data_IF_500302707765
#
_entry.id   IF_500302707765
#
_cell.length_a   1.000
_cell.length_b   1.000
_cell.length_c   1.000
_cell.angle_alpha   90.00
_cell.angle_beta   90.00
_cell.angle_gamma   90.00
#
_symmetry.space_group_name_H-M   'P 1'
#
loop_
_entity.id
_entity.type
_entity.pdbx_description
1 polymer ?
#
# COMPACT_ATOMS: atom_id res chain seq x y z
N UNK A 1 11.49 10.22 -0.99
CA UNK A 1 10.87 9.60 -0.64
C UNK A 1 9.13 10.08 -1.31
N UNK A 2 8.45 8.88 -1.62
CA UNK A 2 7.08 9.78 -2.34
C UNK A 2 6.14 9.65 -1.05
N UNK A 3 5.46 10.86 -0.68
CA UNK A 3 5.09 11.10 0.47
C UNK A 3 3.69 10.76 0.07
N UNK A 4 3.40 9.34 0.77
CA UNK A 4 2.01 8.79 0.77
C UNK A 4 1.02 9.95 1.33
N UNK A 5 0.47 9.78 1.22
CA UNK A 5 -0.80 10.06 1.77
C UNK A 5 -1.13 9.51 3.25
N UNK A 6 -2.11 9.88 3.99
CA UNK A 6 -2.08 9.67 5.60
C UNK A 6 -3.22 8.48 5.11
N UNK A 7 -3.71 7.70 6.50
CA UNK A 7 -4.41 6.58 5.90
C UNK A 7 -6.20 7.41 6.15
N UNK A 8 -5.88 8.02 7.10
CA UNK A 8 -6.99 8.79 7.66
C UNK A 8 -7.53 9.59 6.28
N UNK A 9 -7.01 10.57 5.17
CA UNK A 9 -7.32 10.87 4.52
C UNK A 9 -7.75 10.19 3.17
N UNK A 10 -7.63 8.78 3.08
CA UNK A 10 -7.47 7.62 2.07
C UNK A 10 -8.91 7.22 2.70
N UNK A 11 -9.29 7.02 4.33
CA UNK A 11 -10.73 6.62 4.79
C UNK A 11 -11.29 7.58 4.83
N UNK A 12 -11.23 8.81 4.63
CA UNK A 12 -11.93 9.72 4.31
C UNK A 12 -12.71 9.99 3.15
N UNK A 13 -11.70 9.85 2.42
CA UNK A 13 -12.67 9.67 0.94
C UNK A 13 -13.37 8.40 0.50
N UNK A 14 -13.55 7.19 1.06
CA UNK A 14 -14.27 6.03 1.35
C UNK A 14 -15.55 6.79 1.65
N UNK A 15 -15.52 6.86 2.98
CA UNK A 15 -16.83 7.66 3.73
C UNK A 15 -17.41 8.33 2.67
N UNK A 16 -16.97 9.91 1.99
CA UNK A 16 -17.38 10.77 1.47
C UNK A 16 -17.84 9.92 0.08
N UNK A 17 -16.98 8.73 -0.23
CA UNK A 17 -17.65 8.34 -1.77
C UNK A 17 -19.23 7.26 -1.47
N UNK A 18 -19.05 6.52 0.03
CA UNK A 18 -19.99 5.88 0.41
C UNK A 18 -21.22 7.07 1.08
N UNK A 19 -21.01 7.99 1.19
CA UNK A 19 -22.32 9.20 1.41
C UNK A 19 -22.28 9.62 0.04
N UNK A 20 -22.27 8.92 -1.63
CA UNK A 20 -23.07 9.37 -2.54
C UNK A 20 -22.32 10.53 -3.18
N UNK A 21 -20.72 10.99 -2.56
CA UNK A 21 -20.22 12.31 -3.36
C UNK A 21 -19.98 11.58 -4.48
N UNK A 22 -19.97 12.77 -5.83
CA UNK A 22 -18.85 12.25 -6.90
C UNK A 22 -17.72 12.32 -6.56
N UNK A 23 -17.05 11.26 -7.26
CA UNK A 23 -15.31 11.70 -7.45
C UNK A 23 -14.50 13.12 -7.67
N UNK A 24 -15.56 14.03 -8.19
CA UNK A 24 -15.15 14.99 -8.65
C UNK A 24 -15.16 16.16 -7.35
N UNK A 25 -16.49 16.20 -6.48
CA UNK A 25 -17.04 16.79 -5.52
C UNK A 25 -15.92 16.32 -4.06
N UNK A 26 -15.37 14.97 -3.51
CA UNK A 26 -14.86 14.59 -3.34
C UNK A 26 -13.09 15.25 -3.49
N UNK A 27 -12.90 15.24 -4.55
CA UNK A 27 -11.69 15.95 -5.07
C UNK A 27 -11.45 17.28 -4.94
N UNK A 28 -12.48 18.12 -4.28
CA UNK A 28 -12.24 19.45 -4.67
C UNK A 28 -12.39 19.98 -2.63
N UNK A 29 -13.31 18.99 -2.31
CA UNK A 29 -13.38 19.12 -0.68
C UNK A 29 -12.39 18.81 -0.07
N UNK A 30 -11.13 17.64 -0.52
CA UNK A 30 -9.94 17.23 0.24
C UNK A 30 -8.95 18.16 -0.52
N UNK A 31 -8.96 19.03 -1.17
CA UNK A 31 -8.23 19.56 -1.83
C UNK A 31 -7.18 18.75 -2.98
N UNK A 32 -7.42 17.50 -3.26
CA UNK A 32 -6.94 16.56 -3.78
C UNK A 32 -7.14 16.32 -5.39
N UNK A 33 -6.33 15.68 -6.34
CA UNK A 33 -6.36 15.56 -7.67
C UNK A 33 -7.50 14.26 -7.21
N UNK A 34 -8.43 14.51 -8.79
CA UNK A 34 -9.17 13.53 -8.86
C UNK A 34 -8.40 11.99 -9.09
N UNK A 35 -7.13 12.20 -10.25
CA UNK A 35 -6.68 10.87 -10.06
C UNK A 35 -6.57 10.16 -8.60
N UNK A 36 -5.98 10.93 -7.86
CA UNK A 36 -5.61 10.38 -6.28
C UNK A 36 -6.54 9.68 -6.10
N UNK A 37 -8.42 10.26 -6.02
CA UNK A 37 -9.47 9.63 -5.62
C UNK A 37 -9.81 8.57 -6.49
N UNK A 38 -9.28 8.69 -7.38
CA UNK A 38 -10.26 7.20 -8.42
C UNK A 38 -9.21 6.45 -8.33
N UNK A 39 -7.56 6.67 -7.83
CA UNK A 39 -6.53 5.19 -7.44
C UNK A 39 -6.99 4.29 -6.11
N UNK A 40 -7.75 5.53 -5.18
CA UNK A 40 -7.77 5.43 -4.07
C UNK A 40 -8.75 4.27 -4.03
N UNK A 41 -9.97 4.73 -4.44
CA UNK A 41 -11.44 4.23 -4.92
C UNK A 41 -10.88 2.47 -5.27
N UNK A 42 -10.24 2.99 -6.69
CA UNK A 42 -9.68 1.73 -6.97
C UNK A 42 -9.36 0.42 -6.43
N UNK A 43 -8.35 1.02 -5.97
CA UNK A 43 -7.81 -0.08 -4.69
C UNK A 43 -8.60 -0.62 -3.83
N UNK A 44 -9.63 0.03 -3.36
CA UNK A 44 -10.60 -0.05 -2.06
C UNK A 44 -11.73 -1.23 -2.52
N UNK A 45 -12.12 -1.31 -4.08
CA UNK A 45 -13.13 -2.05 -4.66
C UNK A 45 -12.36 -3.25 -5.11
N UNK A 46 -10.92 -3.65 -5.41
CA UNK A 46 -10.18 -4.13 -5.42
C UNK A 46 -9.93 -5.46 -4.17
N UNK A 47 -9.66 -4.63 -3.40
CA UNK A 47 -8.76 -5.32 -2.04
C UNK A 47 -10.01 -4.90 -0.75
N UNK A 48 -10.65 -4.39 -0.37
CA UNK A 48 -11.29 -3.71 0.39
C UNK A 48 -10.34 -3.33 1.40
N UNK A 49 -9.50 -2.67 1.06
CA UNK A 49 -8.61 -1.86 2.04
C UNK A 49 -7.75 -0.76 1.41
N UNK A 50 -7.57 0.21 1.86
CA UNK A 50 -6.63 1.74 1.69
C UNK A 50 -5.54 1.72 1.91
N UNK A 51 -5.19 0.48 2.13
CA UNK A 51 -3.46 0.43 2.78
C UNK A 51 -3.64 -0.64 1.41
N UNK A 52 -1.80 -0.42 1.05
CA UNK A 52 -1.48 -1.54 -0.23
C UNK A 52 -1.08 -2.43 0.95
N UNK A 53 -1.74 -3.58 0.01
CA UNK A 53 -1.05 -5.31 0.98
C UNK A 53 0.15 -5.46 0.48
N UNK A 54 0.57 -4.77 -0.71
CA UNK A 54 1.78 -5.37 -1.46
C UNK A 54 3.22 -3.92 -0.26
N UNK A 55 2.89 -3.33 0.13
CA UNK A 55 3.49 -2.22 0.82
C UNK A 55 4.52 -3.08 1.59
N UNK A 56 5.11 -4.15 1.03
CA UNK A 56 6.64 -4.24 1.89
C UNK A 56 7.80 -3.40 2.62
N UNK A 57 7.56 -3.66 3.72
CA UNK A 57 8.68 -2.97 4.47
C UNK A 57 9.65 -2.94 3.01
N UNK A 58 10.70 -1.39 2.90
CA UNK A 58 11.81 -1.55 2.50
C UNK A 58 13.14 -2.49 3.02
N UNK A 59 13.27 -4.11 2.31
CA UNK A 59 13.68 -4.71 3.05
C UNK A 59 13.57 -6.41 2.44
N UNK A 60 14.53 -6.87 1.68
CA UNK A 60 14.58 -8.07 1.33
C UNK A 60 14.75 -8.83 2.82
N UNK A 61 13.45 -9.40 2.63
CA UNK A 61 13.28 -10.45 3.89
C UNK A 61 14.98 -11.63 3.57
N UNK A 62 15.71 -11.40 4.52
CA UNK A 62 16.79 -12.07 4.34
C UNK A 62 16.81 -13.61 4.25
N UNK A 63 16.10 -14.49 3.71
CA UNK A 63 15.64 -15.88 3.78
C UNK A 63 17.21 -16.45 3.25
N UNK A 64 18.14 -16.69 4.40
CA UNK A 64 19.13 -16.81 4.03
C UNK A 64 20.25 -16.59 3.23
N UNK A 65 21.45 -15.42 3.52
CA UNK A 65 22.26 -15.12 2.57
C UNK A 65 23.11 -16.02 1.66
N UNK A 66 23.76 -16.34 0.71
CA UNK A 66 24.34 -17.28 0.35
C UNK A 66 25.73 -18.12 0.93
N UNK A 67 26.12 -17.12 1.40
CA UNK A 67 27.23 -17.16 2.87
C UNK A 67 26.77 -18.38 3.71
N UNK A 68 25.52 -18.20 4.37
CA UNK A 68 24.91 -18.84 5.48
C UNK A 68 24.71 -19.97 4.84
N UNK A 69 23.84 -20.49 3.47
CA UNK A 69 23.58 -21.28 3.21
C UNK A 69 25.08 -22.40 3.39
N UNK A 70 25.96 -21.88 2.77
CA UNK A 70 27.47 -22.42 2.15
C UNK A 70 27.39 -23.06 3.56
N UNK A 71 27.88 -22.52 4.78
CA UNK A 71 28.13 -22.74 6.12
C UNK A 71 26.96 -23.51 6.96
N UNK A 72 25.88 -23.85 6.51
CA UNK A 72 25.17 -25.02 6.74
C UNK A 72 25.72 -26.08 5.82
N UNK A 73 25.71 -26.03 4.55
CA UNK A 73 26.43 -27.31 4.03
C UNK A 73 28.42 -27.22 4.40
N UNK A 74 29.05 -26.97 5.56
CA UNK A 74 29.93 -27.40 5.23
C UNK A 74 29.84 -27.57 6.81
N UNK A 75 28.67 -27.84 7.45
CA UNK A 75 28.65 -27.96 8.96
C UNK A 75 27.94 -29.76 8.78
N UNK A 76 27.32 -29.85 7.72
CA UNK A 76 26.96 -31.73 7.19
C UNK A 76 27.60 -31.85 6.41
N UNK A 77 28.59 -32.67 7.16
CA UNK A 77 30.16 -33.26 5.97
C UNK A 77 29.24 -34.11 5.87
N UNK A 78 29.21 -34.41 4.29
CA UNK A 78 29.55 -35.08 2.99
C UNK A 78 31.06 -35.03 2.53
#
# INVERSE_FOLDING_TARGET
>A
MARAFSEDLKWRIIYLHHDGYSRIKIARLLHISKRTVDNILQIYVQWGTVVNPWQKPPGRHKTLTQNEMKLRTRWIGI
#
